data_IF_584469146476
#
_entry.id   IF_584469146476
#
_cell.length_a   1.000
_cell.length_b   1.000
_cell.length_c   1.000
_cell.angle_alpha   90.00
_cell.angle_beta   90.00
_cell.angle_gamma   90.00
#
_symmetry.space_group_name_H-M   'P 1'
#
loop_
_entity.id
_entity.type
_entity.pdbx_description
1 polymer ?
#
# COMPACT_ATOMS: atom_id res chain seq x y z
N UNK A 1 25.13 -60.99 3.87
CA UNK A 1 23.39 -61.32 4.66
C UNK A 1 22.42 -60.14 3.61
N UNK A 2 21.77 -60.83 3.03
CA UNK A 2 20.81 -60.39 1.59
C UNK A 2 19.79 -60.00 2.38
N UNK A 3 19.78 -58.49 2.73
CA UNK A 3 18.28 -57.81 2.66
C UNK A 3 17.68 -57.88 1.91
N UNK A 4 16.13 -59.08 1.66
CA UNK A 4 15.30 -59.50 0.93
C UNK A 4 15.05 -57.94 0.44
N UNK A 5 15.03 -57.69 -0.97
CA UNK A 5 14.44 -56.70 -2.08
C UNK A 5 13.83 -55.97 -1.80
N UNK A 6 12.49 -56.52 -0.69
CA UNK A 6 10.80 -56.43 -0.67
C UNK A 6 11.26 -55.33 0.60
N UNK A 7 12.56 -55.55 1.81
CA UNK A 7 12.70 -54.95 2.88
C UNK A 7 13.57 -53.40 2.60
N UNK A 8 14.14 -53.79 1.33
CA UNK A 8 14.99 -52.60 0.69
C UNK A 8 13.28 -51.67 -0.02
N UNK A 9 12.80 -51.85 -0.35
CA UNK A 9 11.15 -51.28 -0.86
C UNK A 9 10.82 -50.49 0.17
N UNK A 10 10.21 -51.29 1.57
CA UNK A 10 9.94 -50.46 2.30
C UNK A 10 10.77 -49.64 3.27
N UNK A 11 12.24 -50.07 3.14
CA UNK A 11 12.73 -48.79 4.01
C UNK A 11 13.00 -47.59 2.93
N UNK A 12 12.62 -47.75 1.77
CA UNK A 12 12.67 -46.57 0.68
C UNK A 12 11.48 -45.62 0.92
N UNK A 13 10.64 -46.46 1.04
CA UNK A 13 9.19 -45.85 0.70
C UNK A 13 8.52 -45.34 2.03
N UNK A 14 9.23 -45.65 2.85
CA UNK A 14 9.08 -45.04 4.89
C UNK A 14 10.03 -43.72 4.92
N UNK A 15 11.43 -43.92 4.02
CA UNK A 15 12.31 -42.63 4.56
C UNK A 15 11.62 -41.60 3.05
N UNK A 16 10.95 -42.14 2.32
CA UNK A 16 10.38 -41.16 1.42
C UNK A 16 9.22 -40.65 1.85
N UNK A 17 8.23 -41.07 2.67
CA UNK A 17 6.92 -40.79 3.48
C UNK A 17 7.43 -39.41 4.69
N UNK A 18 8.82 -40.23 5.20
CA UNK A 18 9.07 -39.16 6.39
C UNK A 18 9.91 -38.20 5.90
N UNK A 19 10.43 -38.16 4.67
CA UNK A 19 11.10 -36.86 3.86
C UNK A 19 10.08 -36.08 3.59
N UNK A 20 8.80 -36.45 3.10
CA UNK A 20 7.88 -35.67 2.81
C UNK A 20 7.04 -35.21 3.73
N UNK A 21 6.65 -36.19 4.84
CA UNK A 21 6.31 -35.10 6.21
C UNK A 21 7.67 -33.88 6.42
N UNK A 22 8.60 -34.60 6.85
CA UNK A 22 9.71 -33.89 7.00
C UNK A 22 9.82 -32.13 6.24
N UNK A 23 9.86 -32.50 5.04
CA UNK A 23 9.75 -31.00 3.84
C UNK A 23 8.33 -30.56 4.13
N UNK A 24 7.09 -31.20 4.43
CA UNK A 24 6.31 -29.76 5.27
C UNK A 24 6.59 -29.62 6.50
N UNK A 25 7.21 -30.00 7.36
CA UNK A 25 7.77 -29.68 8.64
C UNK A 25 8.67 -28.33 8.51
N UNK A 26 9.32 -27.87 7.31
CA UNK A 26 10.64 -26.93 7.28
C UNK A 26 9.80 -25.69 7.13
N UNK A 27 8.46 -25.77 6.46
CA UNK A 27 7.64 -24.51 6.67
C UNK A 27 7.79 -23.72 7.61
N UNK A 28 9.06 -22.65 7.52
CA UNK A 28 9.31 -22.10 8.83
C UNK A 28 7.99 -20.90 9.52
N UNK A 29 7.68 -21.70 10.63
CA UNK A 29 6.32 -20.79 11.52
C UNK A 29 6.72 -19.42 11.50
N UNK A 30 5.65 -19.20 11.23
CA UNK A 30 5.08 -17.60 11.58
C UNK A 30 5.72 -16.46 12.12
N UNK A 31 6.20 -15.81 10.70
CA UNK A 31 6.02 -14.54 11.10
C UNK A 31 5.43 -13.07 9.61
N UNK A 32 4.56 -12.83 9.56
CA UNK A 32 4.52 -11.36 8.83
C UNK A 32 5.98 -10.84 8.00
N UNK A 33 5.45 -10.69 7.00
CA UNK A 33 6.84 -9.87 6.43
C UNK A 33 7.19 -8.72 6.97
N UNK A 34 5.81 -7.99 7.32
CA UNK A 34 5.89 -6.50 7.68
C UNK A 34 5.99 -6.64 9.19
N UNK A 35 6.69 -6.24 10.02
CA UNK A 35 6.99 -6.15 11.28
C UNK A 35 6.50 -4.61 12.06
N UNK A 36 7.15 -3.97 11.49
CA UNK A 36 6.15 -2.45 11.47
C UNK A 36 5.33 -2.11 10.12
N UNK A 37 4.27 -1.41 10.49
CA UNK A 37 3.75 -0.64 9.58
C UNK A 37 3.15 0.51 9.51
N UNK A 38 3.50 1.64 8.49
CA UNK A 38 2.91 2.98 8.42
C UNK A 38 1.71 3.51 7.63
N UNK A 39 1.08 4.09 8.52
CA UNK A 39 -0.32 4.68 8.03
C UNK A 39 -0.62 5.52 6.15
N UNK A 40 0.86 6.24 6.21
CA UNK A 40 0.94 7.10 5.00
C UNK A 40 1.78 7.32 4.69
N UNK A 41 2.58 7.70 3.44
CA UNK A 41 3.78 7.76 2.81
C UNK A 41 3.33 8.68 1.78
N UNK A 42 4.33 9.38 1.26
CA UNK A 42 4.28 10.23 0.10
C UNK A 42 5.62 10.15 -0.09
N UNK A 43 5.81 10.41 -1.65
CA UNK A 43 6.96 10.32 -2.34
C UNK A 43 6.52 9.62 -3.64
N UNK A 44 7.53 9.38 -4.90
CA UNK A 44 7.45 8.29 -5.66
C UNK A 44 7.44 6.91 -5.68
N UNK A 45 6.03 6.45 -5.88
CA UNK A 45 5.66 5.00 -5.59
C UNK A 45 6.06 3.94 -6.73
N UNK A 46 7.35 3.19 -7.11
CA UNK A 46 7.59 2.72 -8.18
C UNK A 46 6.96 1.44 -8.18
N UNK A 47 6.22 0.35 -7.62
CA UNK A 47 5.55 -0.41 -7.40
C UNK A 47 5.31 -1.11 -6.11
N UNK A 48 4.06 -2.16 -6.16
CA UNK A 48 3.93 -2.47 -4.77
C UNK A 48 3.48 -3.65 -4.58
N UNK A 49 3.53 -4.73 -3.76
CA UNK A 49 3.17 -6.05 -3.38
C UNK A 49 1.93 -5.96 -2.27
N UNK A 50 1.15 -7.10 -2.47
CA UNK A 50 -0.13 -7.22 -1.80
C UNK A 50 0.10 -8.98 -1.74
N UNK A 51 0.49 -9.26 -0.09
CA UNK A 51 0.62 -10.74 0.25
C UNK A 51 -0.52 -10.65 0.74
N UNK A 52 -1.47 -11.96 0.54
CA UNK A 52 -2.73 -12.69 1.39
C UNK A 52 -2.26 -13.49 2.27
N UNK A 53 -3.48 -13.53 3.11
CA UNK A 53 -3.16 -14.15 4.26
C UNK A 53 -2.20 -15.89 4.31
N UNK A 54 -1.53 -16.26 5.37
CA UNK A 54 -0.61 -17.53 5.05
C UNK A 54 -0.84 -18.08 6.17
N UNK A 55 -0.26 -19.33 6.13
CA UNK A 55 -0.22 -20.40 7.50
C UNK A 55 0.68 -19.62 8.44
N UNK A 56 1.46 -18.35 7.99
CA UNK A 56 2.31 -17.85 9.26
C UNK A 56 2.43 -16.33 9.73
N UNK A 57 0.95 -15.51 8.93
CA UNK A 57 0.66 -14.33 9.08
C UNK A 57 -1.17 -14.57 8.60
N UNK A 58 -1.94 -14.31 9.41
CA UNK A 58 -3.27 -13.91 9.70
C UNK A 58 -3.83 -12.70 9.25
N UNK A 59 -2.94 -11.67 8.77
CA UNK A 59 -3.19 -10.44 8.15
C UNK A 59 -2.79 -10.31 6.91
N UNK A 60 -3.34 -9.95 5.77
CA UNK A 60 -2.91 -8.88 4.70
C UNK A 60 -1.76 -8.15 4.82
N UNK A 61 -0.44 -8.36 3.67
CA UNK A 61 0.57 -7.26 4.24
C UNK A 61 0.28 -6.41 2.93
N UNK A 62 0.58 -4.91 2.50
CA UNK A 62 1.04 -4.23 1.91
C UNK A 62 2.06 -3.41 1.89
N UNK A 63 2.65 -4.06 0.61
CA UNK A 63 4.37 -3.22 0.75
C UNK A 63 4.57 -1.82 -0.30
N UNK A 64 5.03 -1.46 -0.55
CA UNK A 64 5.35 -0.36 -1.52
C UNK A 64 6.42 -0.27 -1.76
N UNK A 65 7.13 -0.30 -3.19
CA UNK A 65 8.37 0.28 -3.50
C UNK A 65 8.30 1.62 -4.20
N UNK A 66 9.48 2.65 -3.47
CA UNK A 66 9.58 3.82 -3.55
C UNK A 66 10.57 3.75 -3.90
N UNK A 67 10.63 4.90 -5.75
CA UNK A 67 12.00 5.12 -6.15
C UNK A 67 12.26 6.64 -5.78
N UNK A 68 13.77 6.76 -5.46
CA UNK A 68 14.81 7.54 -4.50
C UNK A 68 15.26 8.11 -6.15
N UNK A 69 15.97 9.34 -5.67
CA UNK A 69 16.32 10.27 -6.78
C UNK A 69 17.58 9.94 -7.14
N UNK A 70 18.46 9.06 -6.79
CA UNK A 70 19.67 8.29 -6.88
C UNK A 70 19.37 6.61 -6.85
N UNK A 71 18.62 6.83 -7.85
CA UNK A 71 17.69 5.41 -8.24
C UNK A 71 17.74 4.17 -6.95
N UNK A 72 17.93 4.74 -5.64
CA UNK A 72 17.33 3.97 -4.51
C UNK A 72 15.90 3.46 -4.69
N UNK A 73 15.63 1.98 -4.31
CA UNK A 73 14.34 1.56 -4.06
C UNK A 73 14.42 1.19 -2.85
N UNK A 74 13.19 2.05 -1.85
CA UNK A 74 12.83 1.40 -0.53
C UNK A 74 11.42 0.65 -0.22
N UNK A 75 11.76 -0.27 0.41
CA UNK A 75 10.09 -1.02 0.43
C UNK A 75 9.80 -0.41 2.02
N UNK A 76 8.52 -0.23 1.52
CA UNK A 76 8.08 0.09 2.66
C UNK A 76 6.67 -0.41 3.00
N UNK A 77 6.40 -1.18 4.40
CA UNK A 77 4.70 -1.36 4.80
C UNK A 77 3.53 -0.53 4.88
N UNK A 78 2.99 -0.50 4.21
CA UNK A 78 1.39 0.02 4.48
C UNK A 78 0.25 -0.81 5.63
N UNK A 79 -0.34 0.39 6.61
CA UNK A 79 -1.37 0.29 7.59
C UNK A 79 -2.40 -0.75 6.62
N UNK A 80 -2.62 -1.73 6.32
CA UNK A 80 -3.67 -2.37 5.51
C UNK A 80 -5.47 -1.68 5.97
N UNK A 81 -5.43 -0.87 7.53
CA UNK A 81 -6.77 -0.64 7.96
C UNK A 81 -6.83 0.49 7.25
N UNK A 82 -5.27 1.54 6.82
CA UNK A 82 -5.54 2.86 6.78
C UNK A 82 -6.04 3.49 4.95
N UNK A 83 -6.84 4.58 5.24
CA UNK A 83 -6.86 5.03 3.55
C UNK A 83 -6.48 4.62 2.91
N UNK A 84 -4.87 5.07 2.81
CA UNK A 84 -4.12 4.96 1.50
C UNK A 84 -4.56 3.47 1.69
N UNK A 85 -3.77 2.22 2.03
CA UNK A 85 -3.71 1.30 1.74
C UNK A 85 -5.23 0.58 1.03
N UNK A 86 -6.31 0.75 1.88
CA UNK A 86 -7.62 0.62 1.22
C UNK A 86 -7.68 1.04 -0.13
N UNK A 87 -7.40 1.95 -0.34
CA UNK A 87 -7.41 2.28 -1.81
C UNK A 87 -6.80 1.25 -2.95
N UNK A 88 -5.15 1.13 -2.29
CA UNK A 88 -4.69 0.36 -3.23
C UNK A 88 -5.01 -1.18 -3.08
N UNK A 89 -5.53 -1.50 -2.25
CA UNK A 89 -6.45 -2.88 -1.89
C UNK A 89 -7.72 -3.37 -3.04
N UNK A 90 -8.94 -2.14 -3.07
CA UNK A 90 -9.58 -1.86 -3.77
C UNK A 90 -9.68 -2.01 -5.13
N UNK A 91 -8.46 -1.24 -5.48
CA UNK A 91 -8.35 -1.44 -6.65
C UNK A 91 -7.40 -2.44 -7.29
N UNK A 92 -6.57 -3.58 -6.52
CA UNK A 92 -5.78 -4.44 -6.67
C UNK A 92 -6.97 -5.57 -6.97
N UNK A 93 -8.06 -5.57 -6.02
CA UNK A 93 -9.00 -6.12 -6.68
C UNK A 93 -10.44 -5.92 -7.61
N UNK A 94 -9.85 -4.53 -8.25
CA UNK A 94 -10.64 -4.22 -9.36
C UNK A 94 -9.99 -4.79 -10.45
N UNK A 95 -8.69 -4.73 -10.58
CA UNK A 95 -7.70 -4.92 -11.94
C UNK A 95 -7.75 -7.00 -12.00
N UNK A 96 -8.34 -7.16 -10.90
CA UNK A 96 -8.65 -8.76 -11.09
C UNK A 96 -7.17 -9.28 -10.43
N UNK A 97 -6.35 -8.22 -9.33
CA UNK A 97 -5.26 -9.12 -9.11
C UNK A 97 -4.19 -9.24 -10.27
N UNK A 98 -4.28 -8.18 -11.34
CA UNK A 98 -2.87 -8.88 -12.32
C UNK A 98 -1.99 -7.81 -12.38
N UNK A 99 -0.80 -8.33 -12.37
CA UNK A 99 0.71 -7.86 -11.73
C UNK A 99 1.17 -6.59 -13.22
N UNK A 100 0.70 -6.94 -14.10
CA UNK A 100 0.61 -6.20 -15.31
C UNK A 100 0.23 -5.01 -15.48
N UNK A 101 -1.25 -4.69 -14.43
CA UNK A 101 -1.72 -3.69 -14.49
C UNK A 101 -1.68 -2.69 -13.20
N UNK A 102 -0.26 -2.98 -12.42
CA UNK A 102 -0.50 -2.49 -10.85
C UNK A 102 -0.24 -0.76 -11.25
N UNK A 103 0.41 -0.54 -12.36
CA UNK A 103 0.89 0.93 -12.76
C UNK A 103 -0.82 1.53 -12.72
N UNK A 104 -2.17 1.24 -13.13
CA UNK A 104 -3.15 1.52 -12.94
C UNK A 104 -3.59 2.54 -11.67
N UNK A 105 -3.08 1.44 -10.50
CA UNK A 105 -3.45 1.81 -9.23
C UNK A 105 -2.23 3.27 -8.62
N UNK A 106 -1.13 2.90 -9.12
CA UNK A 106 -0.08 3.51 -9.00
C UNK A 106 -0.24 4.93 -9.71
N UNK A 107 -1.01 5.00 -10.29
CA UNK A 107 -1.21 6.58 -11.38
C UNK A 107 -2.32 6.86 -10.38
N UNK A 108 -3.77 5.97 -10.19
CA UNK A 108 -4.67 6.58 -9.34
C UNK A 108 -4.36 7.30 -8.21
N UNK A 109 -3.31 6.45 -7.48
CA UNK A 109 -2.80 7.39 -6.02
C UNK A 109 -2.08 8.72 -6.68
N UNK A 110 -1.30 8.69 -7.37
CA UNK A 110 -0.51 10.40 -8.02
C UNK A 110 -1.53 10.87 -7.87
N UNK A 111 -2.53 10.57 -8.91
CA UNK A 111 -3.40 11.38 -9.29
C UNK A 111 -4.60 11.95 -7.79
N UNK A 112 -4.52 11.19 -6.74
CA UNK A 112 -5.61 12.02 -5.96
C UNK A 112 -4.86 12.62 -4.66
N UNK A 113 -3.08 12.54 -4.80
CA UNK A 113 -2.49 13.45 -4.09
C UNK A 113 -2.21 14.90 -4.50
N UNK A 114 -2.05 14.45 -5.87
CA UNK A 114 -1.82 16.08 -6.88
C UNK A 114 -3.41 17.18 -6.33
N UNK A 115 -4.61 15.73 -6.43
CA UNK A 115 -6.11 16.85 -6.09
C UNK A 115 -5.83 17.77 -4.56
N UNK A 116 -5.32 16.98 -3.91
CA UNK A 116 -4.83 17.12 -2.56
C UNK A 116 -3.96 17.96 -2.19
N UNK A 117 -2.62 18.68 -3.13
CA UNK A 117 -1.99 19.36 -2.77
C UNK A 117 -2.65 20.64 -3.45
N UNK A 118 -3.64 20.60 -4.71
CA UNK A 118 -4.34 21.49 -5.30
C UNK A 118 -5.31 22.45 -4.29
N UNK A 119 -6.05 22.10 -3.89
CA UNK A 119 -6.85 22.32 -2.81
C UNK A 119 -6.44 23.08 -1.42
N UNK A 120 -5.11 22.88 -1.48
CA UNK A 120 -4.52 23.37 -0.39
C UNK A 120 -3.77 25.16 -0.50
N UNK A 121 -3.84 24.86 -1.93
CA UNK A 121 -3.37 26.52 -2.56
C UNK A 121 -4.49 27.36 -3.05
N UNK A 122 -5.56 26.46 -2.79
CA UNK A 122 -6.79 27.71 -3.19
C UNK A 122 -7.17 28.36 -1.94
N UNK A 123 -6.82 27.90 -1.07
CA UNK A 123 -7.18 28.79 0.12
C UNK A 123 -6.50 29.94 0.87
N UNK A 124 -5.56 29.77 0.33
CA UNK A 124 -4.30 30.94 0.03
C UNK A 124 -4.73 31.81 -0.81
N UNK A 125 -6.11 31.97 -1.25
CA UNK A 125 -5.73 33.10 -2.36
C UNK A 125 -7.68 33.71 -2.37
N UNK A 126 -8.24 33.63 -1.12
CA UNK A 126 -9.99 34.14 -0.86
C UNK A 126 -10.05 34.98 0.15
N UNK A 127 -8.63 35.51 0.43
CA UNK A 127 -8.65 36.35 1.64
C UNK A 127 -8.38 38.04 1.59
N UNK A 128 -7.64 38.28 0.02
CA UNK A 128 -7.66 39.49 -0.40
C UNK A 128 -8.13 39.76 -1.05
N UNK A 129 -9.13 40.66 -1.34
CA UNK A 129 -9.37 41.68 -2.09
C UNK A 129 -11.09 42.59 -2.29
N UNK A 130 -11.13 43.87 -1.57
CA UNK A 130 -12.20 44.23 -2.17
C UNK A 130 -13.64 44.42 -1.46
N UNK A 131 -13.67 45.32 -0.28
CA UNK A 131 -14.47 46.65 -0.58
C UNK A 131 -14.08 47.68 0.75
N UNK A 132 -13.99 48.63 0.89
CA UNK A 132 -14.01 49.94 -0.35
C UNK A 132 -13.96 50.93 0.40
N UNK A 133 -12.94 52.22 0.50
CA UNK A 133 -12.79 53.55 1.03
C UNK A 133 -14.40 54.07 1.67
N UNK A 134 -14.28 54.38 3.00
CA UNK A 134 -15.20 55.06 3.92
C UNK A 134 -14.85 56.19 3.36
N UNK A 135 -15.92 57.09 1.91
CA UNK A 135 -15.48 58.47 1.76
C UNK A 135 -17.23 59.51 2.51
N UNK A 136 -16.39 60.11 3.46
CA UNK A 136 -17.11 61.32 4.32
C UNK A 136 -18.36 62.01 3.41
N UNK A 137 -19.09 62.25 3.82
CA UNK A 137 -20.63 63.04 3.48
C UNK A 137 -20.68 64.29 2.54
N UNK A 138 -22.29 64.10 2.13
CA UNK A 138 -22.41 65.58 1.86
C UNK A 138 -23.99 65.11 1.89
N UNK A 139 -24.81 65.56 3.59
CA UNK A 139 -26.44 66.11 2.97
C UNK A 139 -26.06 67.69 3.80
N UNK A 140 -26.32 68.81 2.97
CA UNK A 140 -27.31 69.94 3.21
C UNK A 140 -28.22 69.96 2.41
N UNK A 141 -29.90 70.19 2.41
CA UNK A 141 -30.18 71.21 2.97
C UNK A 141 -32.01 71.49 2.90
N UNK A 142 -32.57 71.58 4.03
CA UNK A 142 -33.82 72.01 4.11
C UNK A 142 -35.16 72.46 3.31
N UNK A 143 -36.10 72.30 3.30
CA UNK A 143 -37.61 72.96 3.74
C UNK A 143 -38.73 71.46 3.68
N UNK A 144 -39.53 71.66 4.79
CA UNK A 144 -40.49 72.81 4.78
C UNK A 144 -41.05 72.97 6.28
#
# INVERSE_FOLDING_TARGET
MSVCWRNAAFLLVFTAAVSLEFYQAQHIMGRCSCPTTIKNIRGNMSDFQVLEKRPGCDRIELIVTMSSSTNSTTKVCLNTEGRMAKAFLKCWERINKEESRKTECINRRRKAEDRTAEDRTAEDRTAEDRTAEDRTAEDRTAED
#
